data_IF_482618989919
#
_entry.id   IF_482618989919
#
_cell.length_a   1.000
_cell.length_b   1.000
_cell.length_c   1.000
_cell.angle_alpha   90.00
_cell.angle_beta   90.00
_cell.angle_gamma   90.00
#
_symmetry.space_group_name_H-M   'P 1'
#
loop_
_entity.id
_entity.type
_entity.pdbx_description
1 polymer ?
#
# COMPACT_ATOMS: atom_id res chain seq x y z
N UNK A 1 0.11 1.60 7.03
CA UNK A 1 -0.04 2.65 7.05
C UNK A 1 -1.23 3.03 6.23
N UNK A 2 -2.18 4.10 7.08
CA UNK A 2 -3.43 4.19 6.00
C UNK A 2 -2.90 5.34 5.15
N UNK A 3 -3.53 5.09 4.06
CA UNK A 3 -3.72 5.54 2.69
C UNK A 3 -3.95 7.06 2.23
N UNK A 4 -5.42 7.21 2.48
CA UNK A 4 -6.51 8.17 2.53
C UNK A 4 -6.65 9.49 2.86
N UNK A 5 -5.66 10.19 2.26
CA UNK A 5 -5.53 11.15 3.24
C UNK A 5 -4.29 11.57 3.86
N UNK A 6 -3.59 10.23 4.14
CA UNK A 6 -2.51 10.31 5.07
C UNK A 6 -0.96 10.31 3.88
N UNK A 7 -1.01 9.26 3.17
CA UNK A 7 -0.22 9.20 1.98
C UNK A 7 -0.22 9.30 0.70
N UNK A 8 -1.06 9.56 0.32
CA UNK A 8 -1.62 10.10 -1.03
C UNK A 8 -2.22 11.28 -1.21
N UNK A 9 -1.86 12.41 -1.78
CA UNK A 9 -2.47 13.47 -2.10
C UNK A 9 -3.39 13.79 -2.40
N UNK A 10 -4.30 14.48 -2.59
CA UNK A 10 -5.61 14.93 -3.15
C UNK A 10 -5.59 14.56 -4.94
N UNK A 11 -4.69 13.98 -5.41
CA UNK A 11 -4.84 13.66 -6.81
C UNK A 11 -4.63 11.98 -7.20
N UNK A 12 -4.48 11.24 -5.63
CA UNK A 12 -4.10 10.29 -5.67
C UNK A 12 -2.35 9.82 -5.74
N UNK A 13 -1.37 10.70 -6.22
CA UNK A 13 -0.50 10.30 -6.03
C UNK A 13 0.50 10.16 -4.67
N UNK A 14 1.29 9.26 -5.41
CA UNK A 14 2.43 9.16 -3.96
C UNK A 14 3.83 10.08 -4.35
N UNK A 15 4.27 10.85 -3.48
CA UNK A 15 5.41 11.70 -4.09
C UNK A 15 6.36 10.64 -4.19
N UNK A 16 7.82 11.40 -4.46
CA UNK A 16 8.46 10.52 -5.15
C UNK A 16 9.68 9.63 -3.72
N UNK A 17 9.44 11.25 -2.57
CA UNK A 17 10.64 10.44 -1.84
C UNK A 17 9.45 9.78 -1.08
N UNK A 18 8.32 9.75 -0.76
CA UNK A 18 7.54 8.71 0.03
C UNK A 18 8.08 7.29 -0.40
N UNK A 19 8.18 7.13 -2.12
CA UNK A 19 8.49 6.44 -2.64
C UNK A 19 9.76 5.15 -2.42
N UNK A 20 10.85 6.68 -2.40
CA UNK A 20 12.12 5.99 -1.95
C UNK A 20 12.78 6.04 -0.34
N UNK A 21 11.52 6.59 0.47
CA UNK A 21 11.47 6.28 1.89
C UNK A 21 11.19 4.96 2.15
N UNK A 22 10.34 4.20 1.25
CA UNK A 22 9.22 3.05 1.95
C UNK A 22 10.68 1.88 1.22
N UNK A 23 11.17 2.30 -0.03
CA UNK A 23 12.03 1.32 -0.53
C UNK A 23 13.26 1.11 0.46
N UNK A 24 14.04 2.09 1.09
CA UNK A 24 14.97 2.11 1.75
C UNK A 24 15.14 1.59 3.21
N UNK A 25 13.56 1.57 3.58
CA UNK A 25 13.38 0.74 4.65
C UNK A 25 12.96 -0.69 4.38
N UNK A 26 12.16 -0.77 3.50
CA UNK A 26 12.70 -2.63 2.70
C UNK A 26 13.44 -3.01 3.02
N UNK A 27 14.57 -2.18 1.61
CA UNK A 27 16.15 -2.83 2.05
C UNK A 27 16.75 -3.53 3.60
N UNK A 28 16.21 -2.61 4.92
CA UNK A 28 16.72 -2.88 5.52
C UNK A 28 15.85 -3.81 6.52
N UNK A 29 15.21 -4.69 5.59
CA UNK A 29 13.89 -5.91 6.24
C UNK A 29 13.04 -5.26 7.06
N UNK A 30 12.34 -4.15 6.81
CA UNK A 30 10.69 -3.66 7.22
C UNK A 30 9.77 -4.35 6.21
N UNK A 31 8.56 -4.56 6.57
CA UNK A 31 7.47 -4.99 5.71
C UNK A 31 6.21 -4.14 5.78
N UNK A 32 6.21 -3.64 4.32
CA UNK A 32 5.00 -2.12 4.70
C UNK A 32 3.69 -2.82 3.99
N UNK A 33 2.75 -2.81 4.69
CA UNK A 33 1.10 -2.78 3.79
C UNK A 33 0.87 -1.17 4.22
N UNK A 34 -0.01 -1.17 2.76
CA UNK A 34 -1.01 0.09 2.77
C UNK A 34 -2.36 -1.07 3.46
N UNK A 35 -3.02 0.21 3.86
CA UNK A 35 -4.41 -0.10 4.94
C UNK A 35 -5.50 1.05 4.05
N UNK A 36 -6.51 0.68 4.05
CA UNK A 36 -7.59 1.27 3.26
C UNK A 36 -8.76 0.83 3.35
N UNK A 37 -9.54 1.45 3.51
CA UNK A 37 -11.23 1.69 3.48
C UNK A 37 -11.53 1.08 1.97
N UNK A 38 -11.16 1.13 0.71
CA UNK A 38 -10.73 0.90 -1.05
C UNK A 38 -11.23 -0.90 -1.06
N UNK A 39 -11.28 -0.87 -1.69
CA UNK A 39 -11.91 -2.39 -2.22
C UNK A 39 -10.41 -2.77 -2.91
N UNK A 40 -9.78 -4.02 -2.78
CA UNK A 40 -8.85 -4.67 -2.86
C UNK A 40 -8.42 -4.51 -4.12
N UNK A 41 -9.03 -3.78 -5.55
CA UNK A 41 -8.83 -3.81 -6.89
C UNK A 41 -8.42 -2.75 -7.11
N UNK A 42 -8.91 -2.01 -6.21
CA UNK A 42 -8.21 0.31 -5.96
C UNK A 42 -6.90 -0.10 -5.06
N UNK A 43 -7.05 -0.67 -3.97
CA UNK A 43 -5.75 -0.93 -3.52
C UNK A 43 -4.53 -1.14 -4.34
N UNK A 44 -4.68 -2.12 -5.26
CA UNK A 44 -3.98 -2.55 -5.90
C UNK A 44 -2.96 -1.60 -7.25
N UNK A 45 -3.76 -0.50 -7.43
CA UNK A 45 -3.97 0.01 -8.21
C UNK A 45 -2.68 1.53 -7.49
N UNK A 46 -2.47 1.42 -6.71
CA UNK A 46 -2.16 2.65 -5.45
C UNK A 46 -0.63 1.57 -5.07
N UNK A 47 -1.01 0.56 -4.76
CA UNK A 47 0.44 -0.70 -4.63
C UNK A 47 1.47 -0.01 -5.73
N UNK A 48 1.13 -0.47 -6.60
CA UNK A 48 1.64 -0.06 -8.30
C UNK A 48 1.93 0.92 -8.74
N UNK A 49 1.73 1.99 -7.79
CA UNK A 49 2.08 3.66 -7.96
C UNK A 49 3.70 3.45 -6.98
N UNK A 50 3.33 2.83 -5.58
CA UNK A 50 4.46 2.43 -4.88
C UNK A 50 5.77 1.60 -5.31
N UNK A 51 5.25 0.46 -5.33
CA UNK A 51 6.06 -0.39 -5.82
C UNK A 51 5.43 -2.27 -5.52
N UNK A 52 5.61 -3.06 -5.79
CA UNK A 52 4.82 -4.27 -6.03
C UNK A 52 5.37 -5.29 -4.67
N UNK A 53 5.85 -5.22 -3.85
CA UNK A 53 6.25 -5.07 -2.33
C UNK A 53 5.96 -5.38 -1.28
N UNK A 54 4.79 -3.89 -1.76
CA UNK A 54 3.96 -3.27 -0.70
C UNK A 54 2.67 -4.28 -0.41
N UNK A 55 2.46 -4.87 0.95
CA UNK A 55 1.38 -5.61 1.02
C UNK A 55 0.16 -4.48 0.86
N UNK A 56 -0.96 -5.44 1.32
CA UNK A 56 -2.82 -4.89 1.21
C UNK A 56 -3.17 -5.25 1.94
N UNK A 57 -3.88 -4.07 2.91
CA UNK A 57 -5.32 -4.82 3.81
C UNK A 57 -6.24 -3.78 3.23
N UNK A 58 -7.90 -4.00 2.96
CA UNK A 58 -8.49 -3.71 1.89
C UNK A 58 -9.86 -3.91 2.52
N UNK A 59 -10.78 -3.04 1.99
CA UNK A 59 -11.68 -3.44 2.35
C UNK A 59 -12.01 -2.74 3.81
N UNK A 60 -11.56 -1.91 4.74
CA UNK A 60 -11.57 -1.91 5.84
C UNK A 60 -11.42 -2.91 6.93
N UNK A 61 -10.15 -3.74 6.65
CA UNK A 61 -9.22 -4.66 7.24
C UNK A 61 -10.24 -6.40 6.89
N UNK A 62 -11.58 -6.59 5.96
CA UNK A 62 -12.34 -7.14 5.81
C UNK A 62 -11.35 -8.32 4.54
N UNK A 63 -10.63 -7.71 4.13
CA UNK A 63 -9.46 -8.36 3.12
C UNK A 63 -8.26 -8.03 3.23
N UNK A 64 -7.14 -8.81 2.90
CA UNK A 64 -5.80 -8.70 3.21
C UNK A 64 -5.39 -9.42 2.24
N UNK A 65 -3.66 -9.26 1.50
CA UNK A 65 -3.11 -9.84 0.68
C UNK A 65 -2.04 -10.26 1.52
N UNK A 66 -1.37 -10.87 1.09
CA UNK A 66 0.36 -11.52 2.17
C UNK A 66 0.78 -12.12 0.58
N UNK A 67 1.92 -11.67 -0.35
CA UNK A 67 2.38 -12.33 -1.40
C UNK A 67 0.91 -12.23 -2.16
N UNK A 68 1.03 -13.47 -3.39
CA UNK A 68 0.39 -14.22 -3.33
C UNK A 68 -1.12 -14.55 -3.33
N UNK A 69 -1.36 -14.39 -1.78
CA UNK A 69 -2.36 -14.67 -1.17
C UNK A 69 -3.38 -13.94 -0.51
N UNK A 70 -4.60 -14.29 -1.20
CA UNK A 70 -6.02 -13.46 -0.48
C UNK A 70 -6.45 -13.88 0.38
N UNK A 71 -6.56 -13.40 1.55
CA UNK A 71 -7.66 -13.92 2.60
C UNK A 71 -8.64 -12.79 2.51
N UNK A 72 -9.96 -13.52 2.56
CA UNK A 72 -11.24 -12.92 2.88
C UNK A 72 -12.26 -13.11 3.83
#
# INVERSE_FOLDING_TARGET
MDIDGTLIDNHQNVSALTKKTIKELQDQGAIFYIATGRMLSLAKLIQQKINNDVEIIASNGSVYQKGHHIHK
#
